data_IF_489736573307
#
_entry.id   IF_489736573307
#
_cell.length_a   1.000
_cell.length_b   1.000
_cell.length_c   1.000
_cell.angle_alpha   90.00
_cell.angle_beta   90.00
_cell.angle_gamma   90.00
#
_symmetry.space_group_name_H-M   'P 1'
#
loop_
_entity.id
_entity.type
_entity.pdbx_description
1 polymer ?
#
# COMPACT_ATOMS: atom_id res chain seq x y z
N UNK A 1 21.95 12.45 0.02
CA UNK A 1 21.63 12.75 -1.48
C UNK A 1 21.68 11.57 -1.65
N UNK A 2 20.95 11.28 -2.89
CA UNK A 2 20.40 9.88 -3.46
C UNK A 2 20.82 10.78 -5.10
N UNK A 3 21.43 9.47 -5.48
CA UNK A 3 21.81 9.52 -7.29
C UNK A 3 21.14 8.48 -7.87
N UNK A 4 20.01 8.81 -8.66
CA UNK A 4 19.12 7.59 -9.39
C UNK A 4 19.93 7.22 -10.75
N UNK A 5 20.23 6.00 -10.83
CA UNK A 5 20.96 5.15 -12.16
C UNK A 5 19.74 3.96 -12.65
N UNK A 6 20.47 3.63 -13.39
CA UNK A 6 19.15 2.15 -14.38
C UNK A 6 20.54 1.71 -14.59
N UNK A 7 20.27 0.03 -14.31
CA UNK A 7 21.38 -1.07 -14.55
C UNK A 7 21.06 -1.80 -15.65
N UNK A 8 22.59 -1.77 -15.98
CA UNK A 8 22.52 -2.46 -17.63
C UNK A 8 23.71 -2.81 -17.57
N UNK A 9 23.80 -4.13 -18.43
CA UNK A 9 24.96 -5.10 -18.88
C UNK A 9 25.53 -5.39 -17.25
N UNK A 10 25.42 -5.51 -15.92
CA UNK A 10 25.77 -5.52 -14.66
C UNK A 10 26.07 -4.36 -14.16
N UNK A 11 26.24 -3.32 -14.75
CA UNK A 11 26.81 -2.09 -14.37
C UNK A 11 25.52 -1.04 -13.89
N UNK A 12 25.51 -0.62 -13.18
CA UNK A 12 24.77 1.23 -12.87
C UNK A 12 25.04 2.01 -13.76
N UNK A 13 24.36 2.87 -14.27
CA UNK A 13 24.75 3.89 -15.40
C UNK A 13 23.96 5.07 -14.65
N UNK A 14 24.20 5.69 -14.63
CA UNK A 14 23.32 7.68 -14.01
C UNK A 14 23.33 8.30 -15.96
N UNK A 15 22.48 9.01 -15.65
CA UNK A 15 22.04 10.04 -17.04
C UNK A 15 23.05 11.29 -16.61
N UNK A 16 23.28 11.62 -17.55
CA UNK A 16 24.22 12.23 -17.42
C UNK A 16 24.36 13.71 -16.82
N UNK A 17 23.67 14.37 -16.41
CA UNK A 17 22.72 15.52 -15.18
C UNK A 17 23.37 14.98 -14.06
N UNK A 18 22.99 13.34 -13.67
CA UNK A 18 23.00 13.21 -12.36
C UNK A 18 24.69 12.66 -12.17
N UNK A 19 25.03 11.83 -13.28
CA UNK A 19 26.41 11.85 -13.42
C UNK A 19 27.17 12.95 -12.82
N UNK A 20 26.99 14.49 -13.53
CA UNK A 20 27.58 15.72 -12.96
C UNK A 20 27.35 16.00 -11.40
N UNK A 21 26.17 15.73 -11.46
CA UNK A 21 25.64 16.20 -10.34
C UNK A 21 26.61 15.57 -8.77
N UNK A 22 26.78 14.01 -9.20
CA UNK A 22 28.00 13.37 -8.26
C UNK A 22 28.90 13.51 -8.67
N UNK A 23 29.48 13.67 -9.42
CA UNK A 23 30.78 14.35 -9.49
C UNK A 23 31.07 15.79 -8.64
N UNK A 24 30.32 16.70 -8.82
CA UNK A 24 30.31 17.81 -7.89
C UNK A 24 30.16 17.65 -6.27
N UNK A 25 29.38 16.39 -6.28
CA UNK A 25 29.37 16.56 -4.64
C UNK A 25 30.51 15.94 -4.55
N UNK A 26 31.47 14.37 -4.94
CA UNK A 26 32.18 14.45 -4.62
C UNK A 26 33.73 15.55 -4.46
N UNK A 27 33.92 16.28 -4.99
CA UNK A 27 34.60 17.14 -5.13
C UNK A 27 34.55 17.58 -4.19
N UNK A 28 33.14 18.36 -3.34
CA UNK A 28 32.85 19.14 -2.32
C UNK A 28 33.27 18.34 -1.00
N UNK A 29 33.77 17.24 -1.30
CA UNK A 29 34.26 16.29 0.18
C UNK A 29 35.93 16.81 0.55
N UNK A 30 35.88 16.83 1.51
CA UNK A 30 37.45 17.35 1.65
C UNK A 30 38.61 15.69 1.43
N UNK A 31 39.64 15.88 1.41
CA UNK A 31 40.49 14.75 0.73
C UNK A 31 40.66 14.38 1.83
N UNK A 32 40.46 12.55 1.98
CA UNK A 32 41.20 11.93 3.12
C UNK A 32 39.45 11.76 4.46
N UNK A 33 38.42 12.71 4.14
CA UNK A 33 37.06 12.17 4.93
C UNK A 33 37.04 10.99 4.75
N UNK A 34 36.29 10.26 5.39
CA UNK A 34 35.19 8.59 5.29
C UNK A 34 33.89 8.89 4.42
N UNK A 35 33.45 8.64 3.68
CA UNK A 35 32.30 8.77 3.32
C UNK A 35 31.47 7.34 2.98
N UNK A 36 30.44 7.01 3.17
CA UNK A 36 29.39 5.84 3.38
C UNK A 36 28.27 6.38 2.14
N UNK A 37 28.12 5.39 1.60
CA UNK A 37 27.14 5.12 0.53
C UNK A 37 26.73 4.17 0.17
N UNK A 38 25.61 4.11 -0.15
CA UNK A 38 24.30 2.98 -0.28
C UNK A 38 23.89 2.71 -1.24
N UNK A 39 23.44 1.77 -2.03
CA UNK A 39 22.64 1.29 -2.90
C UNK A 39 21.72 0.68 -2.78
N UNK A 40 20.23 0.84 -3.29
CA UNK A 40 18.65 0.20 -2.96
C UNK A 40 18.36 0.69 -4.17
N UNK A 41 17.40 -0.59 -4.44
CA UNK A 41 16.30 -0.42 -5.59
C UNK A 41 15.73 0.68 -5.79
N UNK A 42 15.11 1.20 -6.52
CA UNK A 42 14.52 2.42 -6.04
C UNK A 42 13.02 1.61 -6.78
N UNK A 43 12.51 1.12 -6.28
CA UNK A 43 10.81 0.74 -6.59
C UNK A 43 10.25 1.63 -6.80
N UNK A 44 9.20 1.58 -7.97
CA UNK A 44 8.47 2.35 -8.81
C UNK A 44 7.43 2.89 -7.82
N UNK A 45 7.19 4.38 -7.89
CA UNK A 45 5.94 4.98 -7.00
C UNK A 45 4.84 4.42 -7.23
N UNK A 46 3.69 4.00 -6.84
CA UNK A 46 2.74 3.28 -7.22
C UNK A 46 2.12 4.47 -7.80
N UNK A 47 1.07 4.04 -8.60
CA UNK A 47 0.10 4.92 -9.26
C UNK A 47 -1.48 5.03 -8.16
N UNK A 48 -2.06 5.94 -8.45
CA UNK A 48 -3.17 5.67 -8.03
C UNK A 48 -4.28 4.89 -8.13
N UNK A 49 -4.08 4.50 -9.80
CA UNK A 49 -4.97 3.10 -9.82
C UNK A 49 -4.29 2.04 -9.67
N UNK A 50 -3.59 1.87 -9.35
CA UNK A 50 -3.05 0.60 -8.39
C UNK A 50 -3.17 1.12 -6.89
N UNK A 51 -3.08 2.01 -6.09
CA UNK A 51 -3.26 2.21 -4.77
C UNK A 51 -4.55 1.45 -4.61
N UNK A 52 -5.40 2.08 -5.70
CA UNK A 52 -6.97 1.98 -5.89
C UNK A 52 -7.41 0.40 -5.63
N UNK A 53 -6.96 0.06 -6.98
CA UNK A 53 -6.76 -2.23 -6.86
C UNK A 53 -6.58 -2.53 -5.76
N UNK A 54 -5.16 -2.50 -4.81
CA UNK A 54 -4.73 -2.76 -3.59
C UNK A 54 -6.23 -2.62 -2.61
N UNK A 55 -6.32 -1.57 -2.24
CA UNK A 55 -7.79 -1.12 -1.82
C UNK A 55 -8.79 -2.27 -2.01
N UNK A 56 -9.35 -1.99 -3.27
CA UNK A 56 -10.62 -2.52 -3.38
C UNK A 56 -10.40 -4.21 -3.45
N UNK A 57 -9.07 -4.86 -3.35
CA UNK A 57 -8.76 -5.76 -3.20
C UNK A 57 -9.07 -6.61 -1.37
N UNK A 58 -8.00 -5.26 -0.71
CA UNK A 58 -7.97 -5.74 0.58
C UNK A 58 -9.61 -6.18 1.13
N UNK A 59 -10.21 -4.81 0.76
CA UNK A 59 -11.93 -4.62 1.45
C UNK A 59 -12.65 -6.37 0.83
N UNK A 60 -12.15 -6.59 -0.44
CA UNK A 60 -12.54 -8.06 -0.75
C UNK A 60 -12.42 -9.33 0.10
N UNK A 61 -10.85 -9.08 0.89
CA UNK A 61 -10.77 -10.14 1.18
C UNK A 61 -11.21 -10.26 1.83
N UNK A 62 -11.32 -9.11 2.53
CA UNK A 62 -12.07 -8.71 3.88
C UNK A 62 -13.54 -9.12 4.39
N UNK A 63 -14.38 -8.83 3.06
CA UNK A 63 -15.74 -8.97 3.00
C UNK A 63 -16.07 -10.92 2.83
N UNK A 64 -14.93 -11.47 2.21
CA UNK A 64 -15.09 -12.61 2.16
C UNK A 64 -14.59 -13.91 3.06
N UNK A 65 -14.08 -13.37 3.74
CA UNK A 65 -13.62 -13.95 5.35
C UNK A 65 -14.39 -13.80 6.58
N UNK A 66 -15.14 -12.61 6.59
CA UNK A 66 -16.00 -12.09 7.45
C UNK A 66 -17.53 -13.01 7.27
N UNK A 67 -17.94 -13.30 5.45
CA UNK A 67 -18.57 -13.98 4.84
C UNK A 67 -18.70 -15.37 5.37
N UNK A 68 -17.06 -15.77 5.24
CA UNK A 68 -17.28 -17.23 5.37
C UNK A 68 -16.92 -17.78 6.84
N UNK A 69 -17.28 -16.74 7.87
CA UNK A 69 -17.27 -16.51 8.80
C UNK A 69 -18.55 -16.73 9.61
N UNK A 70 -19.39 -16.88 8.66
CA UNK A 70 -21.09 -16.27 9.00
C UNK A 70 -21.53 -14.67 9.38
N UNK A 71 -20.80 -13.82 9.95
CA UNK A 71 -20.77 -12.12 10.04
C UNK A 71 -21.60 -11.49 9.10
N UNK A 72 -23.01 -10.70 9.88
CA UNK A 72 -23.56 -10.34 8.75
C UNK A 72 -23.24 -8.35 9.61
N UNK A 73 -24.28 -7.67 9.13
CA UNK A 73 -24.21 -5.98 9.68
C UNK A 73 -23.81 -6.03 10.79
N UNK A 74 -24.58 -7.15 11.81
CA UNK A 74 -24.69 -7.03 13.11
C UNK A 74 -23.06 -6.91 13.94
N UNK A 75 -22.03 -7.37 12.91
CA UNK A 75 -20.85 -7.61 13.50
C UNK A 75 -20.20 -6.39 13.44
N UNK A 76 -20.20 -5.48 12.37
CA UNK A 76 -19.71 -4.30 12.27
C UNK A 76 -20.76 -3.32 12.88
N UNK A 77 -22.06 -3.32 13.34
CA UNK A 77 -22.49 -2.55 13.47
C UNK A 77 -23.26 -2.53 15.36
N UNK A 78 -22.14 -3.69 15.92
CA UNK A 78 -22.51 -4.18 17.28
C UNK A 78 -23.87 -4.14 17.60
N UNK A 79 -24.54 -4.90 16.73
CA UNK A 79 -25.92 -5.18 17.47
C UNK A 79 -26.66 -6.36 17.95
N UNK A 80 -26.84 -6.43 18.71
CA UNK A 80 -27.61 -7.28 19.94
C UNK A 80 -27.95 -8.83 19.34
N UNK A 81 -28.79 -8.71 17.92
CA UNK A 81 -28.99 -9.58 16.94
C UNK A 81 -29.13 -9.28 15.65
N UNK A 82 -28.33 -10.71 15.32
CA UNK A 82 -28.18 -10.40 13.70
C UNK A 82 -29.35 -9.92 12.48
N UNK A 83 -28.24 -8.98 11.94
CA UNK A 83 -29.17 -8.66 11.07
C UNK A 83 -30.08 -9.16 9.44
N UNK A 84 -29.19 -10.35 9.04
CA UNK A 84 -29.27 -11.37 8.08
C UNK A 84 -28.48 -10.30 7.34
N UNK A 85 -28.26 -9.75 6.86
CA UNK A 85 -27.62 -8.34 5.70
C UNK A 85 -26.08 -8.98 5.68
N UNK A 86 -25.72 -9.29 4.74
CA UNK A 86 -24.35 -9.24 4.10
C UNK A 86 -23.76 -8.00 4.53
N UNK A 87 -22.91 -8.24 5.41
CA UNK A 87 -21.40 -6.94 4.94
C UNK A 87 -21.11 -6.85 3.24
N UNK A 88 -21.21 -5.56 3.07
CA UNK A 88 -20.76 -5.12 1.52
C UNK A 88 -19.61 -3.79 1.66
N UNK A 89 -19.19 -3.83 0.75
CA UNK A 89 -17.61 -3.14 0.68
C UNK A 89 -17.61 -2.07 0.93
N UNK A 90 -19.08 -1.13 0.60
CA UNK A 90 -19.09 0.11 0.99
C UNK A 90 -19.41 0.76 2.39
N UNK A 91 -19.93 -0.68 3.13
CA UNK A 91 -19.91 -0.63 5.03
C UNK A 91 -18.61 -0.47 5.46
N UNK A 92 -17.84 -1.87 4.78
CA UNK A 92 -16.37 -2.14 5.27
C UNK A 92 -15.78 -0.66 4.95
N UNK A 93 -15.70 -0.14 3.79
CA UNK A 93 -14.79 0.88 3.90
C UNK A 93 -14.87 2.32 4.55
N UNK A 94 -16.26 2.91 4.57
CA UNK A 94 -16.82 3.43 5.55
C UNK A 94 -16.01 3.34 6.91
N UNK A 95 -16.50 1.88 7.57
CA UNK A 95 -16.14 1.75 8.82
C UNK A 95 -14.21 1.62 9.01
N UNK A 96 -14.04 1.15 8.10
CA UNK A 96 -12.25 1.48 8.23
C UNK A 96 -12.04 3.19 7.80
N UNK A 97 -12.61 3.83 7.39
CA UNK A 97 -12.73 5.32 7.49
C UNK A 97 -12.71 5.98 8.80
N UNK A 98 -13.64 5.50 9.43
CA UNK A 98 -13.90 5.95 11.03
C UNK A 98 -12.92 5.45 12.24
N UNK A 99 -12.55 3.71 11.65
CA UNK A 99 -11.59 3.21 12.71
C UNK A 99 -9.78 3.75 12.53
N UNK A 100 -9.45 3.57 11.22
CA UNK A 100 -8.38 4.44 10.82
C UNK A 100 -8.31 5.32 10.13
N UNK A 101 -8.33 6.34 10.91
CA UNK A 101 -8.63 7.89 9.93
C UNK A 101 -7.48 8.41 10.01
N UNK A 102 -7.22 8.90 8.59
CA UNK A 102 -5.92 9.78 8.05
C UNK A 102 -6.61 11.36 8.10
N UNK A 103 -5.94 11.81 8.74
CA UNK A 103 -5.93 13.06 8.04
C UNK A 103 -5.20 14.45 7.62
N UNK A 104 -5.87 15.83 6.94
CA UNK A 104 -4.66 16.84 6.27
C UNK A 104 -4.16 17.23 7.20
N UNK A 105 -3.54 18.50 6.30
CA UNK A 105 -3.05 19.12 7.43
C UNK A 105 -3.87 20.41 8.17
N UNK A 106 -5.37 20.12 7.76
CA UNK A 106 -6.58 20.97 8.47
C UNK A 106 -6.80 20.19 9.86
N UNK A 107 -6.77 19.00 9.78
CA UNK A 107 -7.07 18.21 10.59
C UNK A 107 -8.40 17.38 10.25
N UNK A 108 -8.77 17.30 8.93
CA UNK A 108 -9.94 17.08 8.35
C UNK A 108 -9.94 15.76 7.58
N UNK A 109 -10.30 14.29 8.08
CA UNK A 109 -10.57 13.37 7.43
C UNK A 109 -10.28 13.30 6.10
N UNK A 110 -9.74 12.68 5.76
CA UNK A 110 -9.53 12.67 4.05
C UNK A 110 -9.46 11.02 3.36
N UNK A 111 -10.09 10.74 2.51
CA UNK A 111 -10.68 9.59 2.04
C UNK A 111 -9.46 9.29 0.80
N UNK A 112 -9.08 7.88 0.43
CA UNK A 112 -8.17 7.83 -0.51
C UNK A 112 -8.00 8.34 -1.82
N UNK A 113 -8.76 9.15 -2.23
CA UNK A 113 -8.66 9.90 -3.80
C UNK A 113 -8.28 11.14 -3.51
N UNK A 114 -7.64 11.51 -1.44
CA UNK A 114 -7.00 12.60 -1.29
C UNK A 114 -5.68 13.08 -0.91
N UNK A 115 -5.78 10.96 -0.84
CA UNK A 115 -4.34 10.61 0.13
C UNK A 115 -3.19 10.41 -1.13
N UNK A 116 -2.01 11.35 -0.33
CA UNK A 116 -0.35 11.07 -0.96
C UNK A 116 -0.42 9.60 -0.90
N UNK A 117 0.75 9.26 -1.47
CA UNK A 117 1.08 7.23 -1.64
C UNK A 117 1.75 7.20 -0.40
N UNK A 118 2.15 7.48 0.46
CA UNK A 118 2.58 7.34 1.67
C UNK A 118 1.26 7.74 2.51
N UNK A 119 0.80 8.21 2.58
CA UNK A 119 -0.74 8.31 3.44
C UNK A 119 -1.31 7.12 3.12
N UNK A 120 -1.90 6.91 2.04
CA UNK A 120 -2.15 5.72 1.75
C UNK A 120 -1.79 4.33 2.17
N UNK A 121 -0.43 4.24 2.05
CA UNK A 121 0.43 3.15 2.48
C UNK A 121 0.58 2.52 3.53
N UNK A 122 0.31 3.92 4.51
CA UNK A 122 0.47 4.30 5.93
C UNK A 122 -1.00 3.81 6.57
N UNK A 123 -2.31 4.07 6.16
CA UNK A 123 -3.63 4.15 5.92
C UNK A 123 -4.03 2.36 5.82
N UNK A 124 -3.31 1.75 4.48
CA UNK A 124 -3.11 0.42 4.37
C UNK A 124 -2.59 -0.67 5.62
N UNK A 125 -1.29 0.01 6.07
CA UNK A 125 -0.90 -0.86 7.03
C UNK A 125 -1.78 -0.56 8.27
N UNK A 126 -2.40 0.53 8.63
CA UNK A 126 -3.02 0.69 9.87
C UNK A 126 -4.21 -0.60 9.78
N UNK A 127 -5.55 -0.49 8.52
CA UNK A 127 -6.89 -1.31 8.47
C UNK A 127 -5.56 -3.04 8.43
N UNK A 128 -4.96 -3.36 7.69
CA UNK A 128 -3.88 -5.28 8.05
C UNK A 128 -4.03 -4.72 9.47
N UNK A 129 -3.41 -3.93 10.37
CA UNK A 129 -3.15 -4.32 11.39
C UNK A 129 -4.33 -4.09 12.87
N UNK A 130 -5.48 -3.62 12.33
CA UNK A 130 -6.61 -3.63 12.64
C UNK A 130 -7.24 -4.49 12.51
N UNK A 131 -7.35 -5.51 11.22
CA UNK A 131 -8.15 -6.80 10.25
C UNK A 131 -7.00 -7.87 11.57
N UNK A 132 -5.98 -8.10 11.60
CA UNK A 132 -5.02 -8.69 12.26
C UNK A 132 -5.56 -8.76 13.93
N UNK A 133 -5.09 -7.73 14.53
CA UNK A 133 -5.96 -7.33 15.70
C UNK A 133 -7.04 -7.32 16.27
N UNK A 134 -7.93 -6.80 15.70
CA UNK A 134 -9.58 -6.73 16.17
C UNK A 134 -10.33 -8.20 15.69
N UNK A 135 -9.94 -8.64 14.51
CA UNK A 135 -10.83 -9.59 13.77
C UNK A 135 -10.45 -11.05 13.47
N UNK A 136 -8.94 -10.80 13.89
CA UNK A 136 -7.95 -12.05 13.71
C UNK A 136 -8.11 -11.83 11.69
N UNK A 137 -8.04 -11.68 11.03
CA UNK A 137 -8.07 -11.66 10.06
C UNK A 137 -6.61 -11.15 8.78
N UNK A 138 -6.39 -12.15 8.58
CA UNK A 138 -4.84 -11.94 8.23
C UNK A 138 -5.40 -11.35 6.29
N UNK A 139 -5.01 -10.20 5.80
CA UNK A 139 -4.69 -9.84 4.74
C UNK A 139 -3.25 -9.74 4.42
N UNK A 140 -2.55 -10.39 2.94
CA UNK A 140 -1.75 -10.58 2.41
C UNK A 140 -1.29 -9.38 1.96
N UNK A 141 0.04 -8.35 1.65
CA UNK A 141 -0.11 -7.49 0.70
C UNK A 141 -0.89 -8.02 -0.82
N UNK A 142 -1.81 -7.08 -1.26
CA UNK A 142 -2.09 -8.01 -2.64
C UNK A 142 -1.35 -8.04 -3.39
N UNK A 143 -0.73 -9.09 -3.91
CA UNK A 143 0.14 -8.79 -5.47
C UNK A 143 -0.70 -8.02 -6.28
N UNK A 144 0.17 -7.27 -6.82
CA UNK A 144 0.49 -6.24 -8.00
C UNK A 144 -0.12 -6.71 -9.12
N UNK A 145 -0.20 -8.29 -9.52
CA UNK A 145 -0.11 -8.82 -10.35
C UNK A 145 -1.07 -10.22 -10.34
N UNK A 146 -1.71 -9.99 -9.08
CA UNK A 146 -2.95 -10.62 -8.87
C UNK A 146 -4.25 -11.31 -9.71
N UNK A 147 -4.37 -9.91 -10.48
CA UNK A 147 -5.01 -10.05 -12.09
C UNK A 147 -4.89 -11.40 -13.44
N UNK A 148 -3.93 -11.14 -12.75
CA UNK A 148 -2.92 -11.88 -14.43
C UNK A 148 -2.91 -13.56 -13.70
N UNK A 149 -3.11 -13.46 -12.35
CA UNK A 149 -2.81 -14.96 -11.42
C UNK A 149 -4.40 -15.38 -12.10
N UNK A 150 -5.38 -14.75 -12.08
CA UNK A 150 -6.53 -15.88 -12.40
C UNK A 150 -6.78 -16.29 -13.53
N UNK A 151 -6.47 -15.63 -14.51
CA UNK A 151 -6.79 -15.59 -15.80
C UNK A 151 -5.82 -17.20 -16.07
N UNK A 152 -4.27 -17.30 -15.28
CA UNK A 152 -3.79 -18.65 -15.87
C UNK A 152 -4.12 -19.66 -14.94
N UNK A 153 -5.03 -19.60 -13.36
CA UNK A 153 -5.80 -20.64 -13.12
C UNK A 153 -7.06 -21.08 -13.95
N UNK A 154 -7.91 -20.07 -14.66
CA UNK A 154 -8.61 -20.60 -15.96
C UNK A 154 -8.80 -20.96 -16.83
N UNK A 155 -7.26 -21.14 -17.40
CA UNK A 155 -6.90 -21.60 -18.60
C UNK A 155 -6.32 -22.80 -18.81
N UNK A 156 -5.49 -23.20 -17.54
CA UNK A 156 -4.89 -24.19 -16.97
C UNK A 156 -5.86 -25.79 -16.20
N UNK A 157 -7.00 -25.01 -16.15
CA UNK A 157 -8.45 -26.30 -15.43
C UNK A 157 -9.32 -26.33 -17.00
#
# INVERSE_FOLDING_TARGET
>A
MDFIGKKSGGKLIYPPAVAEQKRRHWRSIPEGADVKSSLAVQRQARTNKQLAAIWGLMIAQAVTELDDRGYDTSFILNTPNPTGIAIDKNLLCDYFYNVCPIFDEDGKRITLSKMNIEQAMKFFGDVRNFLASQWSIVVPEPDVNWREKKTEKMNNA
#
